data_IF_744771716966
#
_entry.id   IF_744771716966
#
_cell.length_a   1.000
_cell.length_b   1.000
_cell.length_c   1.000
_cell.angle_alpha   90.00
_cell.angle_beta   90.00
_cell.angle_gamma   90.00
#
_symmetry.space_group_name_H-M   'P 1'
#
loop_
_entity.id
_entity.type
_entity.pdbx_description
1 polymer ?
#
# COMPACT_ATOMS: atom_id res chain seq x y z
N UNK A 1 3.18 30.40 3.93
CA UNK A 1 2.33 29.62 3.46
C UNK A 1 1.07 29.21 2.78
N UNK A 2 0.42 28.92 2.03
CA UNK A 2 -0.66 29.03 1.07
C UNK A 2 -1.99 28.53 2.51
N UNK A 3 -2.73 29.01 2.51
CA UNK A 3 -3.80 28.57 3.42
C UNK A 3 -4.85 27.90 2.73
N UNK A 4 -5.56 26.72 3.66
CA UNK A 4 -6.38 25.61 2.89
C UNK A 4 -7.14 25.98 1.93
N UNK A 5 -7.94 26.96 2.13
CA UNK A 5 -8.54 27.65 1.34
C UNK A 5 -7.89 27.76 -0.25
N UNK A 6 -6.47 28.46 -0.14
CA UNK A 6 -5.93 28.63 -1.26
C UNK A 6 -5.29 26.99 -1.96
N UNK A 7 -4.90 26.62 -1.03
CA UNK A 7 -4.87 24.86 -1.67
C UNK A 7 -5.94 24.14 -1.72
N UNK A 8 -7.14 24.49 -1.14
CA UNK A 8 -8.29 23.28 -2.33
C UNK A 8 -8.79 24.17 -3.15
N UNK A 9 -8.72 25.49 -3.10
CA UNK A 9 -9.02 26.16 -4.87
C UNK A 9 -8.14 25.88 -6.07
N UNK A 10 -6.42 25.72 -5.84
CA UNK A 10 -5.65 25.17 -6.43
C UNK A 10 -6.24 23.39 -6.98
N UNK A 11 -6.69 22.95 -5.86
CA UNK A 11 -6.64 21.68 -5.79
C UNK A 11 -8.04 21.09 -7.01
N UNK A 12 -8.82 22.00 -6.52
CA UNK A 12 -10.01 21.70 -7.82
C UNK A 12 -9.73 22.64 -8.98
N UNK A 13 -9.05 23.28 -9.52
CA UNK A 13 -8.55 24.08 -10.32
C UNK A 13 -7.20 22.28 -11.11
N UNK A 14 -6.85 21.44 -10.42
CA UNK A 14 -6.30 20.62 -11.26
C UNK A 14 -6.63 19.50 -11.48
N UNK A 15 -7.71 19.49 -10.66
CA UNK A 15 -8.45 18.22 -11.14
C UNK A 15 -9.75 18.42 -12.22
N UNK A 16 -10.02 16.99 -13.23
CA UNK A 16 -10.82 16.97 -13.79
C UNK A 16 -11.64 15.58 -14.15
N UNK A 17 -13.10 16.02 -14.36
CA UNK A 17 -13.60 14.75 -14.55
C UNK A 17 -14.63 14.17 -12.71
N UNK A 18 -14.25 12.52 -13.24
CA UNK A 18 -15.19 12.21 -12.25
C UNK A 18 -14.46 12.66 -10.46
N UNK A 19 -12.95 13.14 -10.98
CA UNK A 19 -12.20 13.60 -9.52
C UNK A 19 -12.44 14.95 -8.93
N UNK A 20 -12.97 15.99 -9.77
CA UNK A 20 -13.41 16.90 -9.63
C UNK A 20 -15.01 17.09 -9.30
N UNK A 21 -15.73 16.24 -10.23
CA UNK A 21 -16.99 15.69 -9.49
C UNK A 21 -17.11 15.58 -7.47
N UNK A 22 -15.84 14.85 -7.53
CA UNK A 22 -15.93 14.18 -6.40
C UNK A 22 -15.86 15.08 -5.43
N UNK A 23 -14.92 16.35 -5.49
CA UNK A 23 -15.05 16.89 -4.32
C UNK A 23 -15.60 18.57 -4.92
N UNK A 24 -16.18 18.74 -5.81
CA UNK A 24 -17.25 19.43 -6.19
C UNK A 24 -17.83 20.76 -5.28
N UNK A 25 -18.54 19.85 -4.27
CA UNK A 25 -19.14 20.28 -3.45
C UNK A 25 -18.62 20.59 -2.49
N UNK A 26 -17.54 20.80 -1.87
CA UNK A 26 -16.95 21.36 -0.86
C UNK A 26 -16.66 22.59 -0.88
N UNK A 27 -17.14 23.53 0.05
CA UNK A 27 -17.22 24.84 -0.16
C UNK A 27 -15.48 25.37 0.20
N UNK A 28 -15.20 25.92 -0.65
CA UNK A 28 -13.60 26.96 -0.43
C UNK A 28 -13.68 27.43 0.96
N UNK A 29 -13.22 26.44 1.78
CA UNK A 29 -12.59 26.84 3.17
C UNK A 29 -11.64 26.09 3.61
N UNK A 30 -10.67 26.71 4.07
CA UNK A 30 -9.38 25.83 5.27
C UNK A 30 -9.77 24.53 5.77
N UNK A 31 -11.01 24.66 6.51
CA UNK A 31 -11.22 23.22 7.47
C UNK A 31 -11.54 22.17 5.86
N UNK A 32 -12.00 22.90 4.84
CA UNK A 32 -12.80 21.93 4.18
C UNK A 32 -11.55 21.13 3.05
N UNK A 33 -10.15 21.69 2.89
CA UNK A 33 -9.18 20.94 2.30
C UNK A 33 -8.69 19.36 2.30
N UNK A 34 -8.74 19.08 3.78
CA UNK A 34 -8.20 18.10 4.41
C UNK A 34 -9.25 16.87 4.14
N UNK A 35 -10.43 17.64 4.33
CA UNK A 35 -11.80 16.23 3.80
C UNK A 35 -12.09 16.20 2.38
N UNK A 36 -11.84 17.10 1.76
CA UNK A 36 -11.54 16.62 -0.19
C UNK A 36 -9.92 16.07 0.22
N UNK A 37 -9.35 16.46 0.16
CA UNK A 37 -8.36 15.28 -0.30
C UNK A 37 -8.49 14.22 0.39
N UNK A 38 -8.91 13.72 1.75
CA UNK A 38 -9.22 12.29 2.24
C UNK A 38 -9.98 11.87 1.26
N UNK A 39 -10.94 12.52 0.87
CA UNK A 39 -12.01 11.39 -0.24
C UNK A 39 -11.55 11.30 -1.48
N UNK A 40 -10.39 12.48 -2.22
CA UNK A 40 -9.29 11.57 -3.49
C UNK A 40 -8.60 10.69 -3.00
N UNK A 41 -7.77 10.55 -1.78
CA UNK A 41 -7.15 9.36 -1.14
C UNK A 41 -7.63 8.89 -1.12
N UNK A 42 -9.12 8.26 -0.58
CA UNK A 42 -9.81 6.97 -0.54
C UNK A 42 -10.37 6.21 -2.03
N UNK A 43 -10.56 7.43 -2.98
CA UNK A 43 -11.25 7.05 -4.01
C UNK A 43 -9.74 6.19 -5.03
N UNK A 44 -9.28 6.98 -5.07
CA UNK A 44 -7.87 7.35 -6.09
C UNK A 44 -6.87 6.55 -5.61
N UNK A 45 -6.05 6.91 -4.15
CA UNK A 45 -5.26 5.40 -3.33
C UNK A 45 -6.32 4.18 -3.09
N UNK A 46 -5.38 3.48 -4.13
CA UNK A 46 -5.76 1.89 -4.91
C UNK A 46 -5.55 1.32 -3.67
N UNK A 47 -5.15 1.40 -2.50
CA UNK A 47 -4.90 0.40 -1.36
C UNK A 47 -5.55 -1.10 -2.03
N UNK A 48 -6.42 -1.45 -1.66
CA UNK A 48 -6.89 -2.92 -2.10
C UNK A 48 -5.96 -3.56 -3.17
N UNK A 49 -5.90 -2.63 -4.46
CA UNK A 49 -4.77 -3.28 -5.37
C UNK A 49 -3.69 -3.36 -5.47
N UNK A 50 -2.88 -2.12 -4.50
CA UNK A 50 -1.16 -2.39 -4.07
C UNK A 50 -1.11 -3.32 -2.71
N UNK A 51 -2.47 -3.80 -2.04
CA UNK A 51 -2.64 -4.76 -1.24
C UNK A 51 -2.19 -6.30 -1.81
N UNK A 52 -3.03 -5.97 -2.84
CA UNK A 52 -3.81 -7.89 -3.26
C UNK A 52 -1.59 -8.16 -4.23
N UNK A 53 -1.52 -6.77 -4.80
CA UNK A 53 -0.29 -7.18 -5.60
C UNK A 53 0.76 -7.61 -4.70
N UNK A 54 1.13 -7.10 -3.35
CA UNK A 54 1.96 -7.61 -2.57
C UNK A 54 1.62 -8.94 -1.59
N UNK A 55 0.40 -9.05 -1.62
CA UNK A 55 -0.26 -10.76 -1.46
C UNK A 55 0.06 -11.56 -2.13
N UNK A 56 0.22 -11.48 -3.49
CA UNK A 56 0.28 -12.08 -4.74
C UNK A 56 1.96 -12.11 -4.74
N UNK A 57 2.72 -11.16 -4.59
CA UNK A 57 4.02 -11.49 -4.79
C UNK A 57 4.93 -12.02 -3.70
N UNK A 58 4.19 -12.19 -2.42
CA UNK A 58 4.19 -12.76 -1.25
C UNK A 58 4.27 -14.77 -1.17
N UNK A 59 3.01 -14.61 -1.80
CA UNK A 59 2.59 -15.84 -1.91
C UNK A 59 3.06 -16.53 -3.39
N UNK A 60 3.15 -16.07 -4.28
CA UNK A 60 3.53 -16.80 -6.02
C UNK A 60 5.21 -16.72 -5.81
N UNK A 61 6.33 -16.43 -4.41
CA UNK A 61 7.82 -16.75 -4.78
C UNK A 61 7.68 -18.39 -5.06
N UNK A 62 8.93 -18.25 -5.83
CA UNK A 62 9.00 -19.73 -6.55
C UNK A 62 10.03 -20.62 -5.44
N UNK A 63 8.97 -21.76 -5.23
CA UNK A 63 10.06 -23.27 -4.64
C UNK A 63 11.59 -23.25 -4.87
N UNK A 64 12.18 -23.59 -3.73
CA UNK A 64 13.81 -23.18 -3.51
C UNK A 64 14.43 -25.27 -4.76
N UNK A 65 14.29 -24.94 -5.69
CA UNK A 65 14.74 -26.26 -6.19
C UNK A 65 15.89 -26.77 -5.31
N UNK A 66 17.10 -26.24 -5.29
CA UNK A 66 18.39 -26.23 -4.58
C UNK A 66 18.06 -25.96 -3.57
N UNK A 67 18.16 -26.32 -2.42
CA UNK A 67 17.89 -26.17 -1.09
C UNK A 67 19.97 -25.18 -0.46
N UNK A 68 19.68 -24.03 -1.14
CA UNK A 68 20.81 -23.01 -0.96
C UNK A 68 20.69 -22.02 -0.08
N UNK A 69 21.59 -21.64 0.40
CA UNK A 69 21.75 -20.54 1.65
C UNK A 69 21.39 -19.45 0.81
N UNK A 70 21.72 -19.00 -0.50
CA UNK A 70 21.33 -17.78 -1.29
C UNK A 70 20.11 -17.96 -1.39
N UNK A 71 19.75 -18.58 -1.85
CA UNK A 71 18.06 -19.12 -2.29
C UNK A 71 17.61 -18.73 -1.15
N UNK A 72 17.22 -19.63 -0.29
CA UNK A 72 16.82 -19.19 1.32
C UNK A 72 16.82 -18.01 1.84
N UNK A 73 18.28 -16.96 1.79
CA UNK A 73 18.12 -15.64 2.20
C UNK A 73 17.27 -14.84 0.93
N UNK A 74 17.39 -15.07 -0.21
CA UNK A 74 16.70 -14.71 -1.14
C UNK A 74 14.75 -14.83 -1.06
N UNK A 75 14.86 -15.65 -0.42
CA UNK A 75 13.18 -15.81 -0.06
C UNK A 75 12.78 -15.28 0.91
N UNK A 76 13.31 -15.26 2.12
CA UNK A 76 13.15 -14.90 3.23
C UNK A 76 13.21 -12.76 3.14
N UNK A 77 14.26 -12.48 2.16
CA UNK A 77 14.71 -10.82 1.99
C UNK A 77 13.55 -10.92 1.29
N UNK A 78 12.77 -11.45 0.06
CA UNK A 78 11.82 -11.29 -0.76
C UNK A 78 10.52 -11.25 0.17
N UNK A 79 10.39 -11.89 0.87
CA UNK A 79 9.04 -11.93 1.80
C UNK A 79 9.09 -10.96 2.51
N UNK A 80 10.62 -10.06 3.84
CA UNK A 80 10.19 -9.16 4.53
C UNK A 80 9.89 -8.00 3.63
N UNK A 81 10.51 -7.68 2.44
CA UNK A 81 10.18 -6.91 1.71
C UNK A 81 8.96 -6.27 1.38
N UNK A 82 7.95 -7.89 1.23
CA UNK A 82 6.29 -7.56 0.98
C UNK A 82 5.90 -7.06 1.85
N UNK A 83 5.88 -7.84 2.74
CA UNK A 83 5.73 -7.24 4.63
C UNK A 83 6.10 -5.55 5.31
N UNK A 84 7.02 -5.37 4.48
CA UNK A 84 7.75 -4.04 4.78
C UNK A 84 6.74 -2.85 4.08
N UNK A 85 6.53 -3.31 2.49
CA UNK A 85 5.54 -2.20 1.75
C UNK A 85 4.11 -2.75 1.95
N UNK A 86 3.49 -3.27 2.86
CA UNK A 86 2.33 -3.15 3.87
C UNK A 86 2.19 -2.42 4.53
N UNK A 87 3.64 -2.79 5.37
CA UNK A 87 3.79 -1.59 6.74
C UNK A 87 4.21 -0.06 6.27
N UNK A 88 4.55 0.33 5.38
CA UNK A 88 4.60 1.77 4.83
C UNK A 88 3.12 2.26 4.09
N UNK A 89 2.23 1.43 3.56
CA UNK A 89 1.17 1.43 3.27
C UNK A 89 0.45 1.89 4.65
N UNK A 90 0.81 2.08 5.64
CA UNK A 90 -0.23 2.18 6.78
C UNK A 90 -0.71 1.20 7.49
N UNK A 91 -0.46 -0.44 6.92
CA UNK A 91 -0.82 -1.40 8.25
C UNK A 91 -0.40 -1.48 8.66
N UNK A 92 -0.44 -2.29 10.12
CA UNK A 92 -0.19 -2.77 11.36
C UNK A 92 0.24 -3.58 11.46
N UNK A 93 1.26 -4.25 11.19
CA UNK A 93 1.72 -6.02 11.02
C UNK A 93 2.76 -5.76 12.12
N UNK A 94 2.46 -6.52 13.63
CA UNK A 94 2.90 -7.27 13.98
C UNK A 94 4.19 -8.08 13.92
N UNK A 95 5.45 -7.78 14.73
CA UNK A 95 6.67 -8.69 13.86
C UNK A 95 6.26 -10.26 14.37
N UNK A 96 5.49 -10.44 15.20
CA UNK A 96 5.38 -12.02 15.34
C UNK A 96 4.23 -12.62 14.38
N UNK A 97 3.18 -11.64 13.73
CA UNK A 97 2.44 -11.97 12.32
C UNK A 97 3.56 -12.27 11.16
N UNK A 98 4.40 -11.59 11.15
CA UNK A 98 5.11 -11.34 10.49
C UNK A 98 5.95 -12.70 10.16
N UNK A 99 6.80 -13.07 11.06
CA UNK A 99 7.35 -14.31 11.17
C UNK A 99 6.84 -15.19 11.15
N UNK A 100 5.65 -15.52 11.54
CA UNK A 100 4.40 -16.45 11.28
C UNK A 100 4.52 -16.78 9.86
N UNK A 101 3.55 -15.68 9.11
CA UNK A 101 3.76 -15.96 7.53
C UNK A 101 4.48 -15.99 7.08
N UNK A 102 6.25 -15.71 7.43
CA UNK A 102 7.54 -15.96 6.77
C UNK A 102 7.57 -17.38 6.98
N UNK A 103 7.53 -18.14 8.10
CA UNK A 103 7.60 -19.30 8.10
C UNK A 103 6.75 -20.53 7.77
N UNK A 104 5.34 -19.62 7.16
CA UNK A 104 4.24 -20.51 6.62
C UNK A 104 4.90 -20.59 5.40
N UNK A 105 5.65 -19.16 4.93
CA UNK A 105 5.95 -19.40 3.26
C UNK A 105 7.26 -20.71 2.81
N UNK A 106 8.12 -20.20 4.28
CA UNK A 106 9.13 -21.20 3.73
C UNK A 106 8.70 -22.35 4.11
N UNK A 107 7.74 -22.95 4.75
CA UNK A 107 7.69 -24.61 4.80
C UNK A 107 6.70 -24.89 3.27
N UNK A 108 6.23 -23.81 2.73
CA UNK A 108 5.23 -24.05 2.13
C UNK A 108 6.57 -24.56 0.66
N UNK A 109 7.76 -23.92 0.26
CA UNK A 109 8.87 -23.58 -0.38
C UNK A 109 9.92 -24.08 -0.54
N UNK A 110 9.85 -24.77 0.52
CA UNK A 110 10.76 -26.10 0.98
C UNK A 110 11.27 -27.38 0.73
N UNK A 111 9.26 -27.76 0.88
CA UNK A 111 8.92 -28.93 1.17
C UNK A 111 7.88 -29.58 -0.52
N UNK A 112 7.96 -28.55 -1.78
CA UNK A 112 7.66 -28.59 -2.67
C UNK A 112 9.17 -28.51 -3.69
#
# INVERSE_FOLDING_TARGET
MLSGAQKLQYLKGALRGDALQLIQGYSISDANYQEAWNVLQRRYQNNRELVRTQIVKFVSQTALKEKSFLGLRSLVDNSRSCVLALKTMGYEIAVADENYWISFLLMEKLDS
#
